data_IF_487769259493
#
_entry.id   IF_487769259493
#
_cell.length_a   1.000
_cell.length_b   1.000
_cell.length_c   1.000
_cell.angle_alpha   90.00
_cell.angle_beta   90.00
_cell.angle_gamma   90.00
#
_symmetry.space_group_name_H-M   'P 1'
#
loop_
_entity.id
_entity.type
_entity.pdbx_description
1 polymer ?
#
# COMPACT_ATOMS: atom_id res chain seq x y z
N UNK A 1 10.61 22.32 13.04
CA UNK A 1 12.76 21.70 13.17
C UNK A 1 12.26 20.44 13.19
N UNK A 2 11.89 19.62 13.42
CA UNK A 2 11.97 17.83 13.35
C UNK A 2 12.12 17.60 11.52
N UNK A 3 10.82 18.04 11.28
CA UNK A 3 10.48 17.86 9.48
C UNK A 3 11.74 17.93 8.90
N UNK A 4 12.29 19.45 9.27
CA UNK A 4 13.81 19.75 8.73
C UNK A 4 14.67 19.06 8.24
N UNK A 5 14.92 18.02 9.64
CA UNK A 5 16.06 17.06 10.08
C UNK A 5 15.94 16.34 8.88
N UNK A 6 14.35 15.12 9.04
CA UNK A 6 14.18 14.53 8.07
C UNK A 6 14.39 14.84 6.43
N UNK A 7 13.96 15.64 5.90
CA UNK A 7 14.40 16.00 5.06
C UNK A 7 16.01 16.24 4.73
N UNK A 8 16.72 16.89 5.84
CA UNK A 8 18.37 16.91 5.93
C UNK A 8 18.94 15.06 5.48
N UNK A 9 18.11 14.28 6.27
CA UNK A 9 18.59 12.98 6.70
C UNK A 9 18.37 12.27 4.70
N UNK A 10 17.03 12.83 4.64
CA UNK A 10 16.85 12.24 2.94
C UNK A 10 18.40 12.61 2.08
N UNK A 11 18.54 14.20 2.06
CA UNK A 11 19.51 14.66 1.52
C UNK A 11 20.74 13.80 1.35
N UNK A 12 21.55 13.99 3.05
CA UNK A 12 22.57 13.51 2.81
C UNK A 12 22.43 11.93 3.54
N UNK A 13 21.71 11.07 3.92
CA UNK A 13 21.91 9.61 4.20
C UNK A 13 22.30 9.62 5.61
N UNK A 14 22.58 10.72 6.33
CA UNK A 14 23.31 11.30 7.35
C UNK A 14 22.54 10.86 8.43
N UNK A 15 22.71 10.45 9.67
CA UNK A 15 21.72 9.93 10.89
C UNK A 15 20.92 11.20 11.47
N UNK A 16 19.73 10.89 11.81
CA UNK A 16 18.90 12.46 12.23
C UNK A 16 19.38 12.11 13.63
N UNK A 17 19.74 13.64 13.80
CA UNK A 17 20.61 13.87 14.75
C UNK A 17 19.45 15.05 16.13
N UNK A 18 18.59 14.41 16.15
CA UNK A 18 17.68 14.70 17.57
C UNK A 18 17.86 13.69 18.52
N UNK A 19 18.59 13.92 19.34
CA UNK A 19 18.46 13.12 20.90
C UNK A 19 17.02 12.81 21.01
N UNK A 20 16.98 11.32 21.65
CA UNK A 20 15.39 10.79 21.98
C UNK A 20 14.47 10.83 20.70
N UNK A 21 14.94 11.28 19.13
CA UNK A 21 13.50 11.60 18.37
C UNK A 21 13.16 10.20 18.37
N UNK A 22 13.71 9.16 18.18
CA UNK A 22 12.54 7.64 18.34
C UNK A 22 11.67 7.59 19.83
N UNK A 23 12.18 7.77 20.72
CA UNK A 23 11.14 8.10 21.69
C UNK A 23 10.39 9.73 21.74
N UNK A 24 10.24 10.57 21.05
CA UNK A 24 9.97 11.82 20.74
C UNK A 24 8.76 11.38 19.82
N UNK A 25 8.87 10.40 18.98
CA UNK A 25 7.83 10.19 17.93
C UNK A 25 6.92 9.07 18.49
N UNK A 26 7.40 8.14 19.15
CA UNK A 26 6.95 7.35 20.19
C UNK A 26 6.13 8.10 20.64
N UNK A 27 6.00 8.88 21.76
CA UNK A 27 5.31 9.34 22.86
C UNK A 27 4.57 10.36 21.86
N UNK A 28 4.39 10.99 20.92
CA UNK A 28 3.69 11.48 20.14
C UNK A 28 2.53 10.53 19.74
N UNK A 29 3.01 9.31 19.54
CA UNK A 29 1.70 8.14 19.42
C UNK A 29 1.24 7.54 20.81
N UNK A 30 1.56 8.49 21.70
CA UNK A 30 1.56 7.64 23.42
C UNK A 30 0.81 9.14 24.24
N UNK A 31 -0.68 8.89 24.48
CA UNK A 31 -1.27 10.51 24.83
C UNK A 31 -1.10 10.11 26.36
N UNK A 32 -1.49 10.61 27.31
CA UNK A 32 -1.73 10.92 28.53
C UNK A 32 -3.11 11.01 29.28
N UNK A 33 -4.08 11.96 28.65
CA UNK A 33 -5.08 12.47 28.33
C UNK A 33 -5.94 12.19 27.32
N UNK A 34 -6.42 11.48 27.02
CA UNK A 34 -7.06 11.50 25.80
C UNK A 34 -8.54 11.51 25.67
N UNK A 35 -9.02 11.78 26.72
CA UNK A 35 -10.70 12.10 27.39
C UNK A 35 -10.50 13.51 27.84
N UNK A 36 -11.91 14.00 27.44
CA UNK A 36 -12.39 15.62 27.87
C UNK A 36 -12.76 15.85 29.59
N UNK A 37 -13.98 14.81 29.63
CA UNK A 37 -13.96 14.92 30.99
C UNK A 37 -14.12 13.44 31.60
N UNK A 38 -14.74 12.92 32.57
CA UNK A 38 -14.99 11.84 33.86
C UNK A 38 -16.07 11.95 34.67
N UNK A 39 -17.28 11.43 34.15
CA UNK A 39 -18.57 11.45 35.13
C UNK A 39 -18.80 10.19 35.97
N UNK A 40 -19.29 10.15 37.06
CA UNK A 40 -19.44 9.16 37.70
C UNK A 40 -20.74 8.74 38.25
N UNK A 41 -21.18 7.69 38.39
CA UNK A 41 -22.91 7.72 39.25
C UNK A 41 -22.94 8.14 40.25
N UNK A 42 -21.88 8.42 41.41
CA UNK A 42 -22.08 8.67 42.82
C UNK A 42 -20.75 9.67 42.94
N UNK A 43 -20.86 10.27 44.12
CA UNK A 43 -19.18 10.79 44.64
C UNK A 43 -18.70 11.43 44.09
N UNK A 44 -19.40 12.40 43.24
CA UNK A 44 -18.77 13.39 41.64
C UNK A 44 -17.49 14.22 42.22
N UNK A 45 -17.59 14.16 43.88
CA UNK A 45 -16.11 15.10 44.58
C UNK A 45 -15.07 14.11 44.65
N UNK A 46 -15.16 12.77 44.87
CA UNK A 46 -14.01 11.61 44.97
C UNK A 46 -13.54 11.45 43.30
N UNK A 47 -14.42 11.69 41.95
CA UNK A 47 -13.91 11.30 40.73
C UNK A 47 -12.76 11.75 40.54
N UNK A 48 -12.27 12.62 40.89
CA UNK A 48 -10.20 13.45 40.88
C UNK A 48 -9.73 11.94 41.18
N UNK A 49 -9.77 11.48 41.82
CA UNK A 49 -9.20 10.47 42.59
C UNK A 49 -9.31 9.36 41.47
N UNK A 50 -9.64 9.08 40.89
CA UNK A 50 -9.57 7.92 39.84
C UNK A 50 -8.40 8.44 38.73
N UNK A 51 -8.33 9.25 38.62
CA UNK A 51 -7.05 9.92 37.74
C UNK A 51 -5.84 10.69 38.29
N UNK A 52 -5.15 10.61 39.46
CA UNK A 52 -4.52 11.40 40.03
C UNK A 52 -3.53 10.63 40.52
N UNK A 53 -3.15 9.39 40.00
CA UNK A 53 -2.18 8.12 39.98
C UNK A 53 -1.60 8.07 41.65
N UNK A 54 -2.34 7.77 42.18
CA UNK A 54 -1.90 7.24 43.60
C UNK A 54 -3.05 6.51 43.93
N UNK A 55 -2.29 4.73 44.02
CA UNK A 55 -2.77 3.59 44.23
C UNK A 55 -3.52 3.62 45.72
N UNK A 56 -3.27 4.62 46.56
CA UNK A 56 -4.03 4.66 47.79
C UNK A 56 -5.20 5.78 47.74
N UNK A 57 -5.75 6.27 47.00
CA UNK A 57 -6.90 7.37 46.65
C UNK A 57 -7.95 6.08 46.09
N UNK A 58 -9.03 6.65 46.27
CA UNK A 58 -10.01 5.47 45.43
C UNK A 58 -11.28 6.74 45.35
N UNK A 59 -12.21 6.14 43.94
CA UNK A 59 -13.73 6.64 43.88
C UNK A 59 -14.54 5.76 44.88
N UNK A 60 -14.94 5.87 45.53
CA UNK A 60 -15.98 5.02 46.19
C UNK A 60 -17.43 5.00 45.74
N UNK A 61 -18.83 4.60 45.19
CA UNK A 61 -19.47 4.41 44.25
C UNK A 61 -20.27 4.38 45.66
N UNK A 62 -21.90 5.01 45.65
CA UNK A 62 -23.13 4.67 46.83
C UNK A 62 -24.22 4.44 45.73
N UNK A 63 -24.94 3.49 45.98
CA UNK A 63 -26.25 2.92 45.23
C UNK A 63 -26.57 1.49 45.04
N UNK A 64 -27.79 1.49 44.38
CA UNK A 64 -27.57 0.07 44.28
C UNK A 64 -26.93 -0.78 44.09
N UNK A 65 -26.87 -2.59 43.85
CA UNK A 65 -26.06 -3.14 43.53
C UNK A 65 -26.08 -3.13 41.41
N UNK A 66 -24.97 -2.78 41.32
CA UNK A 66 -25.04 -2.74 39.26
C UNK A 66 -25.40 -1.58 38.73
N UNK A 67 -25.91 -1.05 39.89
CA UNK A 67 -26.36 0.76 39.38
C UNK A 67 -24.76 1.44 39.05
N UNK A 68 -23.45 1.12 39.24
CA UNK A 68 -22.50 1.97 39.55
C UNK A 68 -21.68 2.12 37.92
N UNK A 69 -21.13 3.17 37.39
CA UNK A 69 -20.54 3.30 36.41
C UNK A 69 -19.67 4.49 36.55
N UNK A 70 -18.71 4.73 35.37
CA UNK A 70 -17.74 5.56 35.15
C UNK A 70 -18.26 5.58 33.74
N UNK A 71 -18.22 7.44 33.74
CA UNK A 71 -18.70 7.79 31.90
C UNK A 71 -17.26 8.69 31.34
N UNK A 72 -16.82 8.33 30.49
CA UNK A 72 -15.31 8.62 29.92
C UNK A 72 -15.58 9.04 28.60
N UNK A 73 -15.51 10.46 28.85
CA UNK A 73 -15.98 11.47 27.51
C UNK A 73 -14.75 11.53 26.24
N UNK A 74 -14.78 11.23 25.28
CA UNK A 74 -13.61 10.77 24.79
C UNK A 74 -13.61 12.04 23.41
N UNK A 75 -12.24 12.37 23.61
CA UNK A 75 -11.44 13.51 22.44
C UNK A 75 -12.11 13.35 21.37
N UNK A 76 -12.61 14.24 20.68
CA UNK A 76 -13.39 13.73 18.77
C UNK A 76 -12.26 12.83 18.45
N UNK A 77 -12.67 11.96 17.67
CA UNK A 77 -11.86 11.11 16.76
C UNK A 77 -10.76 10.35 17.81
N UNK A 78 -10.40 10.01 19.25
CA UNK A 78 -10.04 9.46 20.02
C UNK A 78 -10.24 8.03 19.88
N UNK A 79 -9.42 7.12 19.22
CA UNK A 79 -9.75 5.64 19.39
C UNK A 79 -9.29 5.23 20.43
N UNK A 80 -9.67 4.06 21.32
CA UNK A 80 -8.86 3.59 22.63
C UNK A 80 -7.94 2.51 22.47
N UNK A 81 -6.44 2.56 22.74
CA UNK A 81 -5.78 1.49 22.14
C UNK A 81 -5.83 1.02 23.53
N UNK A 82 -5.83 1.41 25.11
CA UNK A 82 -5.90 0.29 25.85
C UNK A 82 -7.18 1.17 27.07
N UNK A 83 -7.90 0.73 27.74
CA UNK A 83 -8.52 1.62 28.98
C UNK A 83 -8.49 0.17 30.02
N UNK A 84 -7.57 0.98 31.42
CA UNK A 84 -7.33 -0.33 32.10
C UNK A 84 -7.76 0.40 33.34
N UNK A 85 -8.30 -0.37 34.85
CA UNK A 85 -8.69 -0.05 35.68
C UNK A 85 -7.36 -0.43 36.81
N UNK A 86 -7.48 0.27 37.69
CA UNK A 86 -6.62 0.03 39.06
C UNK A 86 -7.96 -0.08 40.35
N UNK A 87 -7.59 -1.36 40.93
CA UNK A 87 -8.40 -1.78 42.16
C UNK A 87 -7.39 -2.87 42.74
N UNK A 88 -7.60 -2.88 44.30
CA UNK A 88 -7.30 -3.75 45.28
C UNK A 88 -7.40 -4.65 45.74
N UNK A 89 -7.15 -5.85 46.20
CA UNK A 89 -7.82 -7.09 46.79
C UNK A 89 -8.29 -6.69 47.98
N UNK A 90 -7.79 -5.58 49.04
CA UNK A 90 -8.04 -4.74 50.39
C UNK A 90 -8.99 -4.32 50.30
N UNK A 91 -9.52 -3.70 49.31
CA UNK A 91 -10.87 -3.47 49.17
C UNK A 91 -12.17 -4.42 49.53
N UNK A 92 -12.15 -5.82 49.48
CA UNK A 92 -12.76 -7.20 49.61
C UNK A 92 -13.98 -6.76 49.32
N UNK A 93 -15.23 -6.34 49.71
CA UNK A 93 -16.29 -6.72 48.85
C UNK A 93 -16.90 -5.60 48.16
N UNK A 94 -15.88 -4.11 48.50
CA UNK A 94 -16.13 -3.17 47.85
C UNK A 94 -15.33 -3.30 46.33
N UNK A 95 -14.36 -4.00 46.11
CA UNK A 95 -13.14 -4.57 44.54
C UNK A 95 -14.98 -5.01 43.93
N UNK A 96 -14.81 -4.43 42.27
CA UNK A 96 -14.93 -5.00 41.42
C UNK A 96 -14.72 -6.07 40.83
N UNK A 97 -15.87 -7.34 40.13
CA UNK A 97 -16.05 -8.77 39.96
C UNK A 97 -16.35 -8.95 38.82
N UNK A 98 -17.28 -8.11 38.52
CA UNK A 98 -17.68 -8.13 36.45
C UNK A 98 -17.90 -7.04 36.16
N UNK A 99 -17.13 -6.36 35.31
CA UNK A 99 -17.03 -5.00 34.36
C UNK A 99 -17.63 -5.23 33.16
N UNK A 100 -18.25 -4.11 32.41
CA UNK A 100 -19.06 -4.25 31.05
C UNK A 100 -18.61 -2.85 30.51
N UNK A 101 -17.72 -2.99 29.67
CA UNK A 101 -17.23 -1.77 28.91
C UNK A 101 -18.25 -1.43 27.54
N UNK A 102 -18.83 -0.51 27.71
CA UNK A 102 -20.13 0.17 26.97
C UNK A 102 -19.30 1.36 25.77
N UNK A 103 -20.06 1.28 24.68
CA UNK A 103 -19.88 2.44 23.79
C UNK A 103 -21.08 3.60 23.28
N UNK A 104 -21.35 4.17 23.55
CA UNK A 104 -22.31 5.03 22.75
C UNK A 104 -22.07 6.56 22.10
N UNK A 105 -22.91 7.39 21.45
CA UNK A 105 -22.60 8.49 20.58
C UNK A 105 -22.77 9.42 21.54
N UNK A 106 -24.37 9.29 22.44
CA UNK A 106 -24.18 10.54 24.03
C UNK A 106 -24.13 10.03 24.91
N UNK A 107 -24.49 10.73 26.48
CA UNK A 107 -24.30 9.80 27.30
C UNK A 107 -25.90 9.55 27.61
N UNK A 108 -26.46 9.88 26.93
CA UNK A 108 -28.03 9.13 26.95
C UNK A 108 -28.42 7.97 25.93
N UNK A 109 -27.56 8.03 25.02
CA UNK A 109 -27.40 6.57 24.32
C UNK A 109 -26.42 5.99 24.48
N UNK A 110 -26.08 5.17 24.90
CA UNK A 110 -25.12 4.07 25.57
C UNK A 110 -25.44 2.62 25.19
N UNK A 111 -25.42 2.21 24.28
CA UNK A 111 -26.52 1.13 23.37
C UNK A 111 -25.34 -0.61 23.25
N UNK A 112 -24.22 -0.14 22.42
CA UNK A 112 -23.12 -1.18 22.47
C UNK A 112 -22.59 -1.32 23.43
N UNK A 113 -22.35 -3.21 23.54
CA UNK A 113 -21.04 -3.66 24.45
C UNK A 113 -19.81 -3.67 23.67
N UNK A 114 -18.88 -3.41 24.21
CA UNK A 114 -17.77 -3.48 24.40
C UNK A 114 -16.58 -4.76 24.14
N UNK A 115 -16.81 -4.48 25.72
CA UNK A 115 -16.60 -6.05 26.40
C UNK A 115 -16.97 -6.07 27.96
N UNK A 116 -17.00 -7.48 28.08
CA UNK A 116 -17.52 -8.45 29.32
C UNK A 116 -15.91 -8.57 29.90
N UNK A 117 -16.09 -8.20 31.85
CA UNK A 117 -14.38 -8.54 31.87
C UNK A 117 -14.78 -9.11 33.61
N UNK A 118 -14.49 -10.47 33.62
CA UNK A 118 -14.13 -10.95 35.06
C UNK A 118 -13.26 -10.58 35.32
N UNK A 119 -13.12 -10.17 37.04
CA UNK A 119 -11.74 -9.80 37.80
C UNK A 119 -11.73 -10.72 38.62
N UNK A 120 -10.60 -10.92 38.84
CA UNK A 120 -9.67 -11.91 40.23
C UNK A 120 -9.87 -11.06 41.23
N UNK A 121 -10.06 -11.66 42.24
CA UNK A 121 -10.16 -11.24 44.09
C UNK A 121 -8.40 -10.30 43.98
N UNK A 122 -7.26 -11.18 43.08
CA UNK A 122 -5.82 -11.05 43.48
C UNK A 122 -5.78 -10.08 42.89
N UNK A 123 -6.05 -9.68 41.73
CA UNK A 123 -6.03 -8.67 40.34
C UNK A 123 -5.89 -7.32 41.35
N UNK A 124 -4.73 -6.27 40.17
CA UNK A 124 -4.43 -4.70 41.11
C UNK A 124 -4.27 -3.82 39.64
N UNK A 125 -4.13 -4.13 38.65
CA UNK A 125 -4.10 -3.61 37.20
C UNK A 125 -5.13 -4.38 36.06
N UNK A 126 -6.02 -4.05 35.78
CA UNK A 126 -7.15 -4.88 34.92
C UNK A 126 -7.16 -4.09 33.52
N UNK A 127 -6.78 -4.58 32.32
CA UNK A 127 -7.26 -3.96 31.27
C UNK A 127 -8.82 -4.54 30.95
N UNK A 128 -9.85 -3.52 30.49
CA UNK A 128 -11.06 -4.02 29.92
C UNK A 128 -11.48 -3.82 28.85
N UNK A 129 -10.49 -2.70 27.85
CA UNK A 129 -10.99 -2.81 26.73
C UNK A 129 -9.28 -2.72 26.20
N UNK A 130 -9.32 -3.46 24.54
CA UNK A 130 -8.10 -3.18 24.46
C UNK A 130 -7.66 -2.99 22.53
N UNK A 131 -7.36 -2.52 22.09
CA UNK A 131 -7.29 -2.24 20.58
C UNK A 131 -8.72 -2.13 19.73
N UNK A 132 -9.55 -1.00 20.63
CA UNK A 132 -11.15 -0.57 19.82
C UNK A 132 -10.58 -0.30 18.77
N UNK A 133 -11.68 -0.55 17.65
CA UNK A 133 -11.74 -0.51 16.12
C UNK A 133 -12.62 0.46 15.57
N UNK A 134 -13.27 1.35 16.33
CA UNK A 134 -13.80 2.38 16.18
C UNK A 134 -14.01 3.46 17.26
N UNK A 135 -14.18 4.86 17.19
CA UNK A 135 -13.89 5.84 17.65
C UNK A 135 -15.38 6.32 18.35
N UNK A 136 -15.43 5.75 20.09
CA UNK A 136 -16.61 6.31 20.75
C UNK A 136 -16.92 7.21 21.75
N UNK A 137 -17.34 8.56 21.37
CA UNK A 137 -17.88 9.47 21.94
C UNK A 137 -17.99 9.43 23.44
N UNK A 138 -18.51 8.27 24.13
CA UNK A 138 -18.92 8.33 25.65
C UNK A 138 -18.46 6.58 26.00
N UNK A 139 -17.14 6.36 26.24
CA UNK A 139 -17.66 5.09 27.17
C UNK A 139 -17.71 4.68 28.19
N UNK A 140 -18.84 3.95 28.39
CA UNK A 140 -19.12 3.69 29.62
C UNK A 140 -18.30 2.22 30.45
N UNK A 141 -17.82 2.37 31.59
CA UNK A 141 -17.11 1.01 32.93
C UNK A 141 -18.04 0.96 33.09
N UNK A 142 -19.74 0.06 33.08
CA UNK A 142 -20.62 -0.27 34.20
C UNK A 142 -19.67 -1.44 35.12
N UNK A 143 -19.82 -1.44 36.21
CA UNK A 143 -19.46 -2.22 37.23
C UNK A 143 -21.05 -3.19 37.39
N UNK A 144 -20.93 -4.39 37.07
CA UNK A 144 -22.45 -5.08 37.41
C UNK A 144 -21.98 -5.90 39.25
N UNK A 145 -20.88 -6.06 39.25
CA UNK A 145 -21.14 -7.21 40.39
C UNK A 145 -19.91 -6.71 41.38
N UNK A 146 -19.96 -6.90 42.57
CA UNK A 146 -18.67 -6.75 43.58
C UNK A 146 -18.41 -8.11 44.10
N UNK A 147 -16.99 -8.13 44.35
CA UNK A 147 -16.64 -9.41 45.56
C UNK A 147 -17.73 -9.53 46.69
N UNK A 148 -17.74 -10.99 47.02
CA UNK A 148 -18.61 -11.24 47.89
C UNK A 148 -19.69 -10.91 48.38
N UNK A 149 -20.34 -10.39 47.34
CA UNK A 149 -21.95 -9.45 47.39
C UNK A 149 -21.77 -8.25 47.64
N UNK A 150 -21.13 -7.47 47.45
CA UNK A 150 -20.72 -5.93 47.49
C UNK A 150 -21.68 -5.12 47.03
N UNK A 151 -22.30 -4.22 47.62
CA UNK A 151 -23.04 -3.72 47.02
C UNK A 151 -22.59 -2.29 46.33
N UNK A 152 -21.81 -1.46 46.92
CA UNK A 152 -21.19 -0.20 46.60
C UNK A 152 -19.29 -0.89 46.16
N UNK A 153 -18.83 -0.34 44.82
CA UNK A 153 -17.43 -0.19 44.18
C UNK A 153 -16.60 0.91 44.91
N UNK A 154 -15.29 0.49 45.00
CA UNK A 154 -14.16 1.61 45.35
C UNK A 154 -13.11 0.90 43.54
N UNK A 155 -12.89 1.92 42.77
CA UNK A 155 -12.15 1.78 42.19
C UNK A 155 -10.81 2.89 42.25
N UNK A 156 -9.47 2.40 42.16
CA UNK A 156 -8.30 3.26 42.79
C UNK A 156 -8.00 4.16 41.32
N UNK A 157 -8.02 3.64 40.36
CA UNK A 157 -7.54 4.22 38.73
C UNK A 157 -8.12 3.91 37.80
N UNK A 158 -8.30 5.04 36.99
CA UNK A 158 -8.38 4.78 35.62
C UNK A 158 -7.52 5.36 34.26
N UNK A 159 -7.13 4.60 33.69
CA UNK A 159 -5.99 4.46 33.06
C UNK A 159 -6.75 4.51 31.05
N UNK A 160 -6.64 5.76 30.61
CA UNK A 160 -7.14 5.43 29.35
C UNK A 160 -5.63 5.92 28.06
N UNK A 161 -5.32 4.92 27.83
CA UNK A 161 -4.21 5.35 26.61
C UNK A 161 -4.65 5.29 25.01
N UNK A 162 -5.02 6.44 24.17
CA UNK A 162 -5.18 7.09 23.06
C UNK A 162 -4.21 7.44 22.28
N UNK A 163 -4.20 7.60 21.04
CA UNK A 163 -2.93 8.74 20.47
C UNK A 163 -3.77 9.79 20.96
N UNK A 164 -3.04 10.91 20.49
CA UNK A 164 -3.01 12.56 20.57
C UNK A 164 -3.73 12.53 19.76
N UNK A 165 -4.73 13.39 20.17
CA UNK A 165 -6.07 13.99 19.06
C UNK A 165 -5.43 15.70 18.17
N UNK A 166 -4.09 15.72 18.87
CA UNK A 166 -4.02 17.16 18.11
C UNK A 166 -3.02 17.21 16.93
N UNK A 167 -1.96 16.37 17.61
CA UNK A 167 -0.37 16.85 16.62
C UNK A 167 -0.18 15.51 15.50
N UNK A 168 -0.15 13.90 15.74
CA UNK A 168 -0.09 12.82 14.62
C UNK A 168 -0.44 13.22 13.40
N UNK A 169 -2.00 13.17 13.48
CA UNK A 169 -2.48 13.64 12.00
C UNK A 169 -1.83 14.61 11.41
N UNK A 170 -1.51 15.82 11.90
CA UNK A 170 -1.21 16.78 11.04
C UNK A 170 0.57 16.46 11.00
N UNK A 171 1.12 16.09 11.71
CA UNK A 171 2.34 15.12 11.41
C UNK A 171 2.48 14.15 10.76
N UNK A 172 2.24 13.37 10.41
CA UNK A 172 1.67 12.69 9.62
C UNK A 172 1.54 13.16 7.97
N UNK A 173 0.60 13.91 8.00
CA UNK A 173 0.21 14.82 6.94
C UNK A 173 1.15 15.75 5.96
N UNK A 174 2.10 16.80 6.89
CA UNK A 174 3.32 17.16 6.99
C UNK A 174 4.68 16.31 6.68
N UNK A 175 5.01 14.90 7.27
CA UNK A 175 5.44 14.30 7.01
C UNK A 175 5.46 14.09 5.19
N UNK A 176 4.35 13.20 4.86
CA UNK A 176 3.79 12.63 3.41
C UNK A 176 3.94 14.22 2.79
N UNK A 177 3.24 14.78 3.14
CA UNK A 177 3.14 16.10 1.77
C UNK A 177 4.71 16.66 1.81
N UNK A 178 5.89 16.60 2.48
CA UNK A 178 7.32 16.42 2.10
C UNK A 178 8.04 15.77 1.91
N UNK A 179 7.74 14.80 1.91
CA UNK A 179 8.33 13.65 1.30
C UNK A 179 7.53 13.02 -0.12
N UNK A 180 6.12 13.79 -0.32
CA UNK A 180 5.88 14.09 -1.63
C UNK A 180 6.81 15.01 -2.66
N UNK A 181 6.47 15.81 -2.00
CA UNK A 181 7.56 17.28 -2.92
C UNK A 181 8.92 16.48 -2.85
N UNK A 182 9.79 16.08 -2.55
CA UNK A 182 10.97 15.15 -2.59
C UNK A 182 11.02 14.96 -3.17
N UNK A 183 10.17 13.51 -3.50
CA UNK A 183 10.45 12.74 -4.32
C UNK A 183 9.94 13.45 -6.03
N UNK A 184 8.46 13.72 -5.93
CA UNK A 184 8.30 14.42 -7.38
C UNK A 184 9.79 15.39 -7.93
N UNK A 185 10.06 16.14 -6.99
CA UNK A 185 11.58 16.61 -7.77
C UNK A 185 12.59 15.74 -8.37
N UNK A 186 12.72 14.93 -7.21
CA UNK A 186 13.69 13.77 -7.99
C UNK A 186 13.17 12.66 -8.80
N UNK A 187 11.84 12.54 -8.72
CA UNK A 187 11.65 11.98 -9.97
C UNK A 187 11.37 12.50 -11.56
N UNK A 188 11.17 13.66 -11.18
CA UNK A 188 11.44 14.73 -12.24
C UNK A 188 12.74 14.95 -12.95
N UNK A 189 14.12 15.45 -12.39
CA UNK A 189 15.26 15.28 -12.66
C UNK A 189 15.79 13.66 -13.14
N UNK A 190 15.53 12.57 -12.19
CA UNK A 190 16.11 11.66 -13.16
C UNK A 190 14.88 10.45 -14.02
N UNK A 191 14.04 11.40 -14.23
CA UNK A 191 13.25 11.23 -15.56
C UNK A 191 13.80 11.37 -16.67
N UNK A 192 14.16 13.22 -16.48
CA UNK A 192 15.07 13.57 -17.49
C UNK A 192 16.63 13.25 -17.80
N UNK A 193 16.99 12.92 -16.89
CA UNK A 193 18.33 12.22 -17.21
C UNK A 193 18.21 11.21 -17.67
N UNK A 194 17.24 10.03 -17.85
CA UNK A 194 17.10 9.00 -18.77
C UNK A 194 16.24 9.45 -19.90
N UNK A 195 15.47 10.23 -20.24
CA UNK A 195 15.44 10.79 -21.54
C UNK A 195 16.38 11.45 -22.01
N UNK A 196 17.40 11.69 -21.89
CA UNK A 196 18.63 12.66 -22.31
C UNK A 196 19.75 11.30 -22.22
N UNK A 197 19.47 10.60 -21.77
CA UNK A 197 20.65 9.38 -21.44
C UNK A 197 19.45 7.97 -21.11
N UNK A 198 19.15 7.15 -22.53
CA UNK A 198 18.82 5.74 -22.28
C UNK A 198 19.60 4.78 -21.30
N UNK A 199 20.61 5.07 -21.69
CA UNK A 199 21.31 4.09 -20.70
C UNK A 199 21.68 4.24 -19.16
N UNK A 200 21.28 5.56 -18.84
CA UNK A 200 21.29 6.06 -17.47
C UNK A 200 19.94 4.97 -16.73
N UNK A 201 19.00 4.33 -17.59
CA UNK A 201 18.15 3.76 -17.08
C UNK A 201 18.52 2.68 -15.74
N UNK A 202 19.93 1.91 -16.23
CA UNK A 202 20.47 0.68 -15.36
C UNK A 202 20.96 1.46 -13.89
N UNK A 203 21.15 3.06 -14.44
CA UNK A 203 21.53 3.46 -12.51
C UNK A 203 20.60 3.88 -11.73
N UNK A 204 19.55 4.07 -12.62
CA UNK A 204 18.28 4.11 -12.06
C UNK A 204 18.09 3.10 -10.79
N UNK A 205 17.84 1.73 -10.91
CA UNK A 205 17.44 0.72 -10.60
C UNK A 205 18.19 0.99 -9.04
N UNK A 206 19.39 1.28 -8.93
CA UNK A 206 20.50 1.34 -7.54
C UNK A 206 20.07 2.55 -7.03
N UNK A 207 19.70 3.99 -7.45
CA UNK A 207 19.38 5.01 -6.73
C UNK A 207 17.93 4.58 -6.57
N UNK A 208 16.88 4.18 -7.17
CA UNK A 208 15.49 4.31 -6.98
C UNK A 208 15.22 2.21 -5.41
N UNK A 209 16.51 1.70 -5.36
CA UNK A 209 16.38 1.15 -4.12
C UNK A 209 16.72 1.81 -2.87
N UNK A 210 18.06 2.39 -3.44
CA UNK A 210 18.94 2.98 -2.19
C UNK A 210 17.49 4.08 -1.31
N UNK A 211 16.50 4.69 -2.07
CA UNK A 211 15.66 5.64 -1.80
C UNK A 211 14.22 4.38 -1.14
N UNK A 212 13.64 3.79 -1.99
CA UNK A 212 12.50 2.97 -0.95
C UNK A 212 13.24 2.58 0.27
N UNK A 213 14.81 1.34 -0.13
CA UNK A 213 15.27 1.09 1.15
C UNK A 213 15.49 2.91 2.35
N UNK A 214 15.58 3.45 2.19
CA UNK A 214 15.77 4.35 3.09
C UNK A 214 14.98 4.76 3.72
N UNK A 215 13.05 5.12 2.92
CA UNK A 215 11.85 5.10 3.67
C UNK A 215 11.34 4.07 4.47
N UNK A 216 12.15 2.56 3.86
CA UNK A 216 11.54 1.89 4.76
C UNK A 216 12.29 1.55 6.31
N UNK A 217 13.36 1.68 5.99
CA UNK A 217 14.69 1.67 7.19
C UNK A 217 14.34 2.94 7.98
N UNK A 218 13.36 3.96 7.83
CA UNK A 218 12.89 5.30 8.59
C UNK A 218 11.67 4.58 9.30
N UNK A 219 11.13 3.79 8.44
CA UNK A 219 9.31 3.60 8.70
C UNK A 219 9.48 2.83 10.00
N UNK A 220 10.19 1.66 9.62
CA UNK A 220 10.69 0.24 10.73
C UNK A 220 11.33 0.74 12.02
N UNK A 221 12.01 2.01 11.87
CA UNK A 221 12.84 2.67 13.01
C UNK A 221 12.22 3.40 14.05
N UNK A 222 11.26 4.73 13.29
CA UNK A 222 10.34 5.63 14.04
C UNK A 222 8.89 5.77 13.85
N UNK A 223 8.30 5.20 13.05
CA UNK A 223 6.99 4.69 13.02
C UNK A 223 6.50 3.51 13.93
N UNK A 224 5.87 3.91 14.67
CA UNK A 224 5.04 3.23 15.97
C UNK A 224 3.63 2.56 15.37
N UNK A 225 3.07 3.04 13.95
CA UNK A 225 1.79 2.96 13.69
C UNK A 225 2.29 2.57 12.14
N UNK A 226 1.46 1.08 11.72
CA UNK A 226 1.71 0.28 10.89
C UNK A 226 0.61 1.26 9.46
N UNK A 227 -0.30 2.02 9.67
CA UNK A 227 -1.20 2.92 8.97
C UNK A 227 -0.18 4.23 8.52
N UNK A 228 0.88 4.66 9.44
CA UNK A 228 1.49 5.66 9.14
C UNK A 228 2.59 5.04 8.43
N UNK A 229 3.41 3.73 8.58
CA UNK A 229 4.32 3.26 7.48
C UNK A 229 3.52 3.29 5.86
N UNK A 230 2.69 2.04 6.17
CA UNK A 230 1.75 2.20 4.86
C UNK A 230 1.43 3.53 4.22
N UNK A 231 0.90 4.72 4.67
CA UNK A 231 0.50 5.89 3.81
C UNK A 231 2.19 6.35 3.74
N UNK A 232 3.65 6.48 4.65
CA UNK A 232 4.70 6.99 3.70
C UNK A 232 4.68 5.77 2.54
N UNK A 233 4.98 4.81 2.88
CA UNK A 233 4.83 4.07 1.23
C UNK A 233 4.17 4.50 0.28
N UNK A 234 2.80 4.20 0.25
CA UNK A 234 1.93 4.99 -1.00
C UNK A 234 2.75 6.29 -1.20
N UNK A 235 2.96 7.33 -0.06
CA UNK A 235 3.42 8.46 -0.51
C UNK A 235 4.74 8.21 -2.05
N UNK A 236 5.57 7.37 -1.66
CA UNK A 236 6.62 6.69 -1.69
C UNK A 236 6.35 6.59 -3.45
N UNK A 237 5.42 5.85 -3.77
CA UNK A 237 4.82 5.44 -4.83
C UNK A 237 4.22 6.35 -5.66
N UNK A 238 3.37 7.12 -5.14
CA UNK A 238 2.86 7.93 -5.83
C UNK A 238 3.87 9.16 -6.48
N UNK A 239 4.94 9.67 -5.63
CA UNK A 239 5.70 11.04 -6.15
C UNK A 239 6.77 10.20 -6.74
N UNK A 240 7.42 9.05 -6.36
CA UNK A 240 8.77 8.76 -7.24
C UNK A 240 8.26 7.80 -8.33
N UNK A 241 8.02 6.48 -7.51
CA UNK A 241 7.35 5.36 -8.78
C UNK A 241 6.71 5.65 -9.98
N UNK A 242 5.51 6.43 -9.47
CA UNK A 242 4.38 6.31 -10.73
C UNK A 242 4.92 7.31 -11.67
N UNK A 243 5.43 8.52 -11.61
CA UNK A 243 5.94 9.26 -12.00
C UNK A 243 7.00 8.55 -13.26
N UNK A 244 8.20 8.28 -12.60
CA UNK A 244 9.18 7.29 -13.44
C UNK A 244 8.64 6.11 -14.16
N UNK A 245 7.56 5.48 -13.70
CA UNK A 245 7.45 4.77 -14.83
C UNK A 245 6.96 5.09 -15.94
N UNK A 246 5.90 6.04 -15.86
CA UNK A 246 5.34 6.84 -16.64
C UNK A 246 6.25 7.34 -17.94
N UNK A 247 7.57 8.04 -16.90
CA UNK A 247 8.32 8.67 -17.74
C UNK A 247 9.25 7.56 -18.78
N UNK A 248 9.51 6.49 -18.23
CA UNK A 248 10.31 5.57 -18.90
C UNK A 248 9.91 4.79 -19.87
N UNK A 249 8.33 4.55 -19.61
CA UNK A 249 7.31 4.00 -20.45
C UNK A 249 6.50 4.75 -21.74
N UNK A 250 6.81 5.42 -21.62
CA UNK A 250 6.13 6.94 -22.34
C UNK A 250 7.03 7.03 -24.04
N UNK A 251 6.26 6.79 -25.00
CA UNK A 251 6.74 6.53 -26.27
C UNK A 251 6.20 7.97 -26.87
N UNK A 252 7.11 8.37 -27.52
CA UNK A 252 6.67 9.82 -29.09
C UNK A 252 6.41 8.90 -30.41
N UNK A 253 5.54 9.02 -30.62
CA UNK A 253 5.47 8.48 -32.04
C UNK A 253 6.66 8.59 -33.09
N UNK A 254 7.82 9.35 -32.88
CA UNK A 254 9.26 9.63 -33.47
C UNK A 254 10.26 8.50 -32.59
N UNK A 255 10.09 8.69 -31.73
CA UNK A 255 11.13 8.11 -30.07
C UNK A 255 10.56 6.67 -29.56
N UNK A 256 11.85 5.82 -29.47
CA UNK A 256 11.43 4.37 -29.12
C UNK A 256 11.58 4.98 -27.64
N UNK A 257 10.72 4.88 -26.41
CA UNK A 257 10.74 4.78 -25.11
C UNK A 257 12.05 4.12 -24.57
N UNK A 258 12.53 4.53 -23.62
CA UNK A 258 13.58 4.47 -22.81
C UNK A 258 14.18 2.91 -22.56
N UNK A 259 12.51 2.58 -21.58
CA UNK A 259 11.98 0.96 -21.31
C UNK A 259 12.50 -0.15 -22.55
N UNK A 260 11.99 0.66 -23.90
CA UNK A 260 11.39 -0.32 -25.06
C UNK A 260 12.84 -0.38 -25.95
N UNK A 261 13.96 0.82 -25.66
CA UNK A 261 15.24 0.70 -26.12
C UNK A 261 15.92 -0.72 -25.17
N UNK A 262 16.32 -0.23 -23.64
CA UNK A 262 16.62 -1.24 -23.32
C UNK A 262 16.21 -2.78 -23.57
N UNK A 263 14.79 -3.14 -23.48
CA UNK A 263 14.38 -4.29 -23.77
C UNK A 263 14.54 -4.84 -24.71
N UNK A 264 14.79 -4.40 -26.41
CA UNK A 264 15.50 -4.34 -27.50
C UNK A 264 16.60 -4.56 -27.37
N UNK A 265 17.74 -4.10 -27.14
CA UNK A 265 19.41 -4.33 -26.10
C UNK A 265 19.49 -5.59 -25.83
N UNK A 266 18.55 -5.83 -24.46
CA UNK A 266 18.43 -7.24 -23.84
C UNK A 266 18.12 -8.73 -25.03
N UNK A 267 17.44 -8.21 -25.82
CA UNK A 267 16.98 -9.20 -26.68
C UNK A 267 17.88 -9.31 -27.50
N UNK A 268 18.96 -8.23 -28.42
CA UNK A 268 20.17 -8.09 -29.26
C UNK A 268 21.31 -9.38 -28.59
N UNK A 269 21.27 -8.79 -27.48
CA UNK A 269 22.34 -9.53 -26.38
C UNK A 269 21.98 -10.85 -26.25
N UNK A 270 20.60 -11.56 -26.29
CA UNK A 270 20.54 -13.01 -26.39
C UNK A 270 20.65 -13.65 -27.61
N UNK A 271 20.53 -12.46 -28.52
CA UNK A 271 20.73 -13.35 -30.12
C UNK A 271 22.00 -13.09 -30.48
N UNK A 272 23.02 -12.43 -30.00
CA UNK A 272 24.37 -12.33 -30.28
C UNK A 272 25.54 -13.35 -29.70
N UNK A 273 25.90 -13.92 -31.11
CA UNK A 273 27.05 -14.79 -30.78
C UNK A 273 28.45 -14.72 -30.61
N UNK A 274 28.73 -13.20 -30.85
CA UNK A 274 29.94 -13.43 -30.83
C UNK A 274 30.15 -11.91 -29.91
N UNK A 275 30.08 -10.96 -29.01
CA UNK A 275 30.55 -10.08 -28.41
C UNK A 275 31.19 -10.82 -27.01
N UNK A 276 32.09 -9.95 -26.19
CA UNK A 276 32.55 -10.57 -25.25
C UNK A 276 31.65 -10.67 -23.77
N UNK A 277 31.20 -12.22 -23.80
CA UNK A 277 30.29 -12.88 -22.76
C UNK A 277 30.30 -12.11 -21.35
N UNK A 278 31.46 -11.88 -21.15
CA UNK A 278 31.33 -11.30 -19.67
C UNK A 278 30.77 -10.00 -19.77
N UNK A 279 31.04 -9.13 -19.91
CA UNK A 279 30.22 -7.52 -20.20
C UNK A 279 28.79 -7.61 -21.06
N UNK A 280 28.31 -8.64 -21.58
CA UNK A 280 26.69 -8.91 -22.05
C UNK A 280 26.05 -9.45 -20.38
N UNK A 281 26.64 -10.53 -20.38
CA UNK A 281 25.95 -11.38 -18.76
C UNK A 281 25.82 -10.01 -17.62
N UNK A 282 27.03 -9.27 -17.57
CA UNK A 282 26.54 -8.19 -16.38
C UNK A 282 25.40 -7.14 -17.25
N UNK A 283 25.26 -6.71 -18.02
CA UNK A 283 23.98 -5.94 -18.03
C UNK A 283 23.24 -6.87 -18.36
N UNK A 284 22.74 -7.74 -18.70
CA UNK A 284 21.48 -8.54 -18.98
C UNK A 284 21.44 -9.39 -17.40
N UNK A 285 22.19 -9.06 -16.18
CA UNK A 285 21.27 -9.25 -15.23
C UNK A 285 20.75 -8.36 -14.26
N UNK A 286 21.44 -6.84 -15.06
CA UNK A 286 20.78 -5.35 -14.12
C UNK A 286 19.59 -5.41 -15.19
N UNK A 287 19.45 -5.48 -16.31
CA UNK A 287 18.11 -5.78 -16.76
C UNK A 287 16.81 -6.70 -16.09
N UNK A 288 17.43 -7.74 -15.86
CA UNK A 288 16.55 -8.74 -15.04
C UNK A 288 16.32 -7.99 -13.62
N UNK A 289 17.28 -7.75 -13.00
CA UNK A 289 16.82 -7.20 -11.82
C UNK A 289 15.96 -6.08 -11.70
N UNK A 290 16.26 -4.82 -12.68
CA UNK A 290 15.44 -3.78 -12.91
C UNK A 290 13.90 -4.09 -13.10
N UNK A 291 13.47 -4.93 -14.21
CA UNK A 291 12.58 -5.87 -14.59
C UNK A 291 11.76 -5.98 -13.39
N UNK A 292 12.37 -7.18 -12.45
CA UNK A 292 11.74 -7.32 -11.55
C UNK A 292 11.33 -6.51 -10.68
N UNK A 293 12.14 -5.60 -9.94
CA UNK A 293 11.87 -4.38 -9.16
C UNK A 293 10.41 -3.85 -9.72
N UNK A 294 10.19 -3.24 -10.84
CA UNK A 294 9.59 -2.30 -11.58
C UNK A 294 8.49 -3.23 -11.55
N UNK A 295 8.15 -4.87 -11.41
CA UNK A 295 6.80 -5.59 -11.91
C UNK A 295 6.69 -5.78 -9.89
N UNK A 296 7.18 -5.74 -9.37
CA UNK A 296 7.33 -5.93 -7.78
C UNK A 296 6.85 -4.95 -6.93
N UNK A 297 7.25 -4.13 -6.92
CA UNK A 297 6.84 -2.76 -6.20
C UNK A 297 5.34 -2.44 -6.85
N UNK A 298 4.75 -2.64 -8.17
CA UNK A 298 3.59 -2.56 -8.94
C UNK A 298 2.75 -3.53 -7.87
N UNK A 299 3.45 -4.69 -7.85
CA UNK A 299 2.24 -5.64 -6.88
C UNK A 299 1.51 -5.64 -5.51
N UNK A 300 2.79 -4.49 -4.80
CA UNK A 300 2.09 -4.41 -3.67
C UNK A 300 0.59 -4.26 -3.53
N UNK A 301 -0.02 -3.95 -2.40
CA UNK A 301 -1.58 -4.24 -3.00
C UNK A 301 -1.76 -2.77 -2.08
N UNK A 302 -2.89 -1.85 -3.07
CA UNK A 302 -3.46 -1.14 -3.25
C UNK A 302 -4.93 -1.77 -2.37
N UNK A 303 -4.88 -2.09 -1.43
CA UNK A 303 -6.02 -2.64 -0.75
C UNK A 303 -7.79 -2.01 -1.50
N UNK A 304 -7.69 -3.12 -1.48
CA UNK A 304 -9.06 -3.19 -2.47
C UNK A 304 -10.31 -2.91 -1.15
N UNK A 305 -10.67 -1.41 -0.87
CA UNK A 305 -11.88 -1.64 0.47
C UNK A 305 -12.94 -0.64 -0.83
N UNK A 306 -12.87 -1.24 -1.73
CA UNK A 306 -14.33 -0.89 -2.61
C UNK A 306 -15.54 -1.13 -1.66
N UNK A 307 -16.00 0.05 -1.60
CA UNK A 307 -16.76 0.21 -0.83
C UNK A 307 -18.12 -0.37 -1.49
N UNK A 308 -18.64 -1.45 -1.12
CA UNK A 308 -20.28 -1.55 -1.50
C UNK A 308 -20.78 -0.44 -2.11
N UNK A 309 -22.15 -0.35 -3.00
CA UNK A 309 -22.96 0.39 -3.24
C UNK A 309 -23.94 0.58 -1.79
N UNK A 310 -24.12 1.56 -1.41
CA UNK A 310 -25.59 1.88 -0.46
C UNK A 310 -26.87 2.36 -1.57
N UNK A 311 -27.56 1.61 -1.58
CA UNK A 311 -29.15 1.82 -2.10
C UNK A 311 -29.25 2.86 -1.34
N UNK A 312 -30.43 3.33 -2.32
CA UNK A 312 -31.44 4.88 -2.05
C UNK A 312 -32.04 5.50 -0.87
N UNK A 313 -31.91 6.56 -0.26
CA UNK A 313 -33.06 7.16 0.12
C UNK A 313 -32.32 8.45 0.60
N UNK A 314 -33.89 9.72 0.01
CA UNK A 314 -33.59 11.17 -0.23
C UNK A 314 -33.65 11.88 0.99
N UNK A 315 -32.39 12.89 0.93
CA UNK A 315 -33.36 14.20 2.35
C UNK A 315 -31.65 14.73 1.96
N UNK A 316 -32.16 16.33 1.97
CA UNK A 316 -31.93 17.59 1.83
C UNK A 316 -30.57 18.29 3.01
N UNK A 317 -29.85 18.40 3.33
CA UNK A 317 -29.30 19.63 3.20
C UNK A 317 -27.33 20.25 3.69
N UNK A 318 -26.83 21.25 2.78
CA UNK A 318 -26.03 22.05 2.93
C UNK A 318 -24.43 21.96 3.69
N UNK A 319 -23.81 22.11 2.60
CA UNK A 319 -22.19 22.21 2.53
C UNK A 319 -21.85 22.88 4.09
N UNK A 320 -20.44 22.77 3.50
CA UNK A 320 -19.33 23.35 4.51
C UNK A 320 -17.68 22.40 3.73
N UNK A 321 -17.35 23.77 2.96
CA UNK A 321 -16.15 23.90 1.94
C UNK A 321 -14.93 23.38 2.62
N UNK A 322 -14.17 22.22 1.96
CA UNK A 322 -12.71 21.80 2.36
C UNK A 322 -12.48 21.38 1.29
N UNK A 323 -11.16 21.97 0.59
CA UNK A 323 -10.88 21.50 -0.55
C UNK A 323 -9.46 20.60 -0.88
N UNK A 324 -9.91 19.32 -0.29
CA UNK A 324 -9.50 18.05 -0.47
C UNK A 324 -9.74 17.47 -1.92
N UNK A 325 -8.93 17.67 -2.47
CA UNK A 325 -8.74 17.24 -4.06
C UNK A 325 -8.35 15.73 -4.16
N UNK A 326 -9.86 15.65 -3.98
CA UNK A 326 -9.49 13.81 -4.62
C UNK A 326 -9.09 13.63 -5.62
N UNK A 327 -8.14 13.25 -6.47
CA UNK A 327 -7.81 12.79 -7.38
C UNK A 327 -8.72 11.35 -8.33
N UNK A 328 -10.17 11.80 -8.41
CA UNK A 328 -10.41 10.66 -9.24
C UNK A 328 -9.96 10.35 -10.73
N UNK A 329 -8.65 9.59 -10.64
CA UNK A 329 -8.25 9.37 -11.99
C UNK A 329 -8.46 7.70 -12.19
N UNK A 330 -8.88 7.06 -12.91
CA UNK A 330 -9.04 6.18 -13.25
C UNK A 330 -7.54 5.77 -13.85
N UNK A 331 -6.30 5.15 -12.85
CA UNK A 331 -5.20 5.25 -12.40
C UNK A 331 -5.17 4.15 -13.90
N UNK A 332 -3.76 4.79 -14.92
CA UNK A 332 -3.28 3.88 -15.38
C UNK A 332 -2.35 3.61 -15.00
N UNK A 333 -2.58 1.72 -14.50
CA UNK A 333 -1.90 1.30 -13.96
C UNK A 333 -0.53 1.05 -14.41
N UNK A 334 0.59 1.30 -13.34
CA UNK A 334 1.98 1.57 -14.14
C UNK A 334 2.57 0.28 -14.91
N UNK A 335 2.05 -0.72 -14.43
CA UNK A 335 2.12 -2.21 -15.02
C UNK A 335 1.26 -2.14 -16.34
N UNK A 336 0.33 -1.76 -16.76
CA UNK A 336 0.22 -1.26 -18.06
C UNK A 336 1.02 -0.32 -19.10
N UNK A 337 1.62 0.51 -18.34
CA UNK A 337 3.12 0.93 -19.49
C UNK A 337 3.77 0.09 -19.67
N UNK A 338 4.24 -0.95 -18.65
CA UNK A 338 5.43 -1.47 -18.82
C UNK A 338 5.22 -2.66 -19.35
N UNK A 339 3.59 -3.32 -20.02
CA UNK A 339 3.75 -4.09 -20.61
C UNK A 339 3.09 -3.78 -22.29
N UNK A 340 2.32 -2.16 -22.15
CA UNK A 340 2.52 -2.23 -23.50
C UNK A 340 3.65 -1.46 -24.02
N UNK A 341 4.94 -1.04 -23.42
CA UNK A 341 6.65 -1.31 -24.09
C UNK A 341 6.77 -2.42 -24.57
N UNK A 342 6.40 -3.64 -23.87
CA UNK A 342 7.11 -4.83 -23.58
C UNK A 342 6.07 -5.49 -25.61
N UNK A 343 5.14 -5.15 -25.66
CA UNK A 343 4.19 -5.57 -26.57
C UNK A 343 4.64 -5.02 -28.10
N UNK A 344 4.72 -3.26 -27.37
CA UNK A 344 5.36 -2.98 -28.41
C UNK A 344 7.15 -3.59 -29.54
N UNK A 345 8.12 -3.97 -28.41
CA UNK A 345 9.53 -4.71 -28.71
C UNK A 345 8.91 -5.97 -29.47
N UNK A 346 7.79 -6.23 -28.78
CA UNK A 346 7.73 -8.01 -29.39
C UNK A 346 7.20 -7.49 -30.83
N UNK A 347 5.98 -6.41 -31.45
CA UNK A 347 5.70 -6.27 -32.63
C UNK A 347 6.81 -5.70 -33.51
N UNK A 348 7.90 -4.80 -32.83
CA UNK A 348 8.82 -4.80 -33.56
C UNK A 348 9.79 -5.81 -34.10
N UNK A 349 9.93 -7.20 -33.43
CA UNK A 349 10.84 -8.03 -33.45
C UNK A 349 10.49 -8.98 -34.29
N UNK A 350 9.18 -8.94 -34.76
CA UNK A 350 8.21 -9.46 -35.50
C UNK A 350 7.96 -9.37 -36.46
N UNK A 351 7.79 -7.40 -36.67
CA UNK A 351 7.98 -7.22 -38.34
C UNK A 351 9.56 -6.96 -38.95
N UNK A 352 10.27 -7.28 -38.08
CA UNK A 352 11.71 -7.32 -38.79
C UNK A 352 12.47 -8.51 -39.06
N UNK A 353 12.05 -9.40 -38.37
CA UNK A 353 11.81 -10.95 -38.69
C UNK A 353 10.96 -11.75 -39.83
N UNK A 354 9.76 -11.07 -39.92
CA UNK A 354 9.15 -11.00 -41.27
C UNK A 354 10.01 -10.19 -42.36
N UNK A 355 9.82 -8.95 -42.06
CA UNK A 355 11.36 -8.29 -43.26
C UNK A 355 12.05 -8.70 -44.01
N UNK A 356 12.68 -9.76 -43.04
CA UNK A 356 14.51 -10.33 -43.33
C UNK A 356 14.00 -11.92 -43.93
N UNK A 357 13.02 -12.30 -43.47
CA UNK A 357 13.14 -14.16 -43.58
C UNK A 357 11.47 -14.60 -44.22
N UNK A 358 10.61 -13.89 -44.53
CA UNK A 358 9.91 -14.09 -45.12
C UNK A 358 9.90 -15.54 -46.10
N UNK A 359 11.04 -15.28 -47.04
CA UNK A 359 11.23 -16.39 -47.98
C UNK A 359 12.01 -17.40 -47.77
N UNK A 360 11.94 -17.69 -46.57
CA UNK A 360 13.14 -19.20 -46.13
C UNK A 360 12.05 -20.13 -46.20
N UNK A 361 12.86 -21.31 -46.52
CA UNK A 361 12.34 -22.43 -46.49
C UNK A 361 11.36 -22.83 -45.13
N UNK A 362 12.42 -22.31 -44.34
CA UNK A 362 12.53 -22.81 -42.87
C UNK A 362 11.80 -22.12 -41.84
N UNK A 363 11.23 -21.21 -42.52
CA UNK A 363 10.23 -20.25 -42.12
C UNK A 363 9.20 -20.24 -40.62
N UNK A 364 8.68 -21.33 -40.64
CA UNK A 364 7.91 -22.16 -39.88
C UNK A 364 8.88 -22.65 -38.15
N UNK A 365 9.45 -23.13 -38.51
CA UNK A 365 10.52 -23.49 -37.94
C UNK A 365 11.00 -22.07 -37.42
N UNK A 366 11.83 -21.06 -37.85
CA UNK A 366 12.34 -19.82 -36.98
C UNK A 366 11.31 -18.80 -36.43
N UNK A 367 10.22 -19.25 -37.35
CA UNK A 367 9.37 -17.96 -36.23
C UNK A 367 8.78 -18.65 -34.60
N UNK A 368 9.01 -20.19 -34.99
CA UNK A 368 8.54 -21.02 -33.32
C UNK A 368 9.39 -20.84 -32.54
N UNK A 369 11.11 -20.82 -33.38
CA UNK A 369 11.76 -20.52 -32.10
C UNK A 369 12.27 -19.12 -31.40
N UNK A 370 11.81 -18.06 -32.68
CA UNK A 370 11.26 -16.32 -31.91
C UNK A 370 10.72 -16.17 -30.85
N UNK A 371 9.53 -17.34 -31.09
CA UNK A 371 8.52 -17.04 -30.34
C UNK A 371 8.63 -17.88 -28.90
N UNK A 372 9.04 -19.44 -29.10
CA UNK A 372 9.90 -19.87 -27.87
C UNK A 372 11.07 -18.89 -26.99
N UNK A 373 11.82 -18.02 -28.28
CA UNK A 373 13.02 -17.18 -27.54
C UNK A 373 12.49 -15.92 -26.60
N UNK A 374 11.10 -15.29 -27.37
CA UNK A 374 10.65 -14.30 -26.67
C UNK A 374 10.07 -14.63 -25.36
N UNK A 375 9.47 -15.51 -25.49
CA UNK A 375 8.79 -16.56 -24.38
C UNK A 375 10.02 -16.80 -23.07
N UNK A 376 10.53 -17.00 -22.72
CA UNK A 376 11.66 -17.52 -22.29
C UNK A 376 12.37 -16.19 -21.78
N UNK A 377 12.56 -15.04 -22.63
CA UNK A 377 13.01 -14.11 -22.28
C UNK A 377 11.98 -13.18 -21.21
N UNK A 378 10.62 -13.07 -21.83
CA UNK A 378 9.17 -12.37 -20.91
C UNK A 378 9.72 -13.30 -19.70
N UNK A 379 9.59 -14.59 -19.51
CA UNK A 379 9.65 -15.27 -18.09
C UNK A 379 10.42 -15.02 -17.09
N UNK A 380 11.98 -14.69 -17.93
CA UNK A 380 13.44 -14.44 -16.81
C UNK A 380 13.22 -12.70 -16.61
N UNK A 381 12.32 -11.90 -17.16
CA UNK A 381 12.00 -10.34 -17.05
C UNK A 381 11.05 -10.16 -16.36
N UNK A 382 9.72 -10.39 -16.18
CA UNK A 382 8.79 -10.56 -15.55
C UNK A 382 8.20 -11.30 -14.84
N UNK A 383 8.64 -12.51 -14.79
CA UNK A 383 8.18 -14.13 -14.61
C UNK A 383 7.09 -14.59 -14.91
N UNK A 384 6.08 -15.15 -14.46
CA UNK A 384 5.00 -15.93 -15.06
C UNK A 384 3.63 -15.13 -15.27
N UNK A 385 3.59 -13.52 -15.24
CA UNK A 385 2.43 -13.12 -14.85
C UNK A 385 1.87 -13.13 -16.34
N UNK A 386 0.36 -12.88 -15.96
CA UNK A 386 -0.53 -12.87 -17.46
C UNK A 386 -0.62 -12.17 -18.23
N UNK A 387 -0.64 -10.98 -17.24
CA UNK A 387 -0.06 -9.47 -18.47
C UNK A 387 0.81 -9.61 -19.48
N UNK A 388 1.77 -9.74 -18.77
CA UNK A 388 3.10 -10.18 -19.61
C UNK A 388 3.00 -11.06 -20.93
N UNK A 389 2.02 -12.03 -20.64
CA UNK A 389 1.95 -12.71 -21.76
C UNK A 389 0.72 -12.50 -22.68
N UNK A 390 -0.01 -11.76 -22.31
CA UNK A 390 -1.26 -11.25 -23.00
C UNK A 390 -0.54 -10.14 -23.88
N UNK A 391 0.46 -8.86 -23.52
CA UNK A 391 1.11 -8.10 -24.55
C UNK A 391 1.89 -8.90 -25.51
N UNK A 392 2.55 -10.01 -25.10
CA UNK A 392 3.45 -11.02 -25.60
C UNK A 392 2.22 -11.35 -26.78
N UNK A 393 1.27 -12.32 -27.22
CA UNK A 393 0.28 -11.92 -27.97
C UNK A 393 -0.13 -11.20 -28.85
N UNK A 394 -0.59 -10.14 -28.21
CA UNK A 394 -1.27 -9.29 -29.06
C UNK A 394 0.31 -8.12 -29.77
N UNK A 395 1.05 -8.85 -29.48
CA UNK A 395 2.63 -7.82 -30.44
C UNK A 395 2.83 -8.72 -31.17
N UNK A 396 2.57 -10.29 -31.31
CA UNK A 396 2.36 -10.86 -32.47
C UNK A 396 1.33 -10.69 -33.25
N UNK A 397 0.32 -10.45 -32.71
CA UNK A 397 -1.25 -10.13 -33.52
C UNK A 397 -0.68 -8.84 -34.44
N UNK A 398 -0.22 -8.27 -33.73
CA UNK A 398 -0.30 -7.03 -34.27
C UNK A 398 0.90 -6.80 -35.46
N UNK A 399 1.68 -7.13 -35.14
CA UNK A 399 3.18 -7.29 -36.32
C UNK A 399 2.64 -8.29 -37.30
N UNK A 400 1.84 -9.00 -37.17
CA UNK A 400 1.15 -10.29 -38.39
C UNK A 400 -0.11 -8.85 -39.43
N UNK A 401 -0.32 -8.22 -38.66
CA UNK A 401 -1.36 -7.36 -38.96
C UNK A 401 -0.44 -6.09 -40.02
N UNK A 402 0.32 -5.98 -39.56
CA UNK A 402 1.04 -4.47 -40.48
C UNK A 402 1.81 -5.47 -41.69
N UNK A 403 1.58 -6.59 -42.03
CA UNK A 403 2.14 -6.45 -43.24
C UNK A 403 2.07 -6.24 -44.56
N UNK A 404 2.46 -6.26 -45.60
CA UNK A 404 1.90 -5.83 -46.57
C UNK A 404 1.00 -7.20 -47.30
N UNK A 405 0.14 -6.71 -48.79
CA UNK A 405 -0.72 -7.51 -48.89
C UNK A 405 -0.10 -8.97 -49.74
N UNK A 406 0.87 -8.78 -50.49
CA UNK A 406 1.86 -9.67 -50.87
C UNK A 406 2.25 -11.04 -50.10
N UNK A 407 3.06 -10.51 -48.74
CA UNK A 407 3.45 -10.88 -47.79
C UNK A 407 2.63 -11.73 -46.91
N UNK A 408 1.12 -11.15 -46.68
CA UNK A 408 0.06 -11.46 -46.05
C UNK A 408 -0.72 -12.35 -46.62
N UNK A 409 -0.46 -12.80 -48.15
CA UNK A 409 -1.38 -13.40 -49.14
C UNK A 409 -0.38 -15.01 -48.60
N UNK A 410 1.05 -14.92 -48.83
CA UNK A 410 1.80 -16.03 -48.91
C UNK A 410 1.71 -16.95 -47.21
N UNK A 411 1.71 -16.39 -46.44
CA UNK A 411 1.90 -16.27 -45.20
C UNK A 411 0.31 -17.30 -44.58
N UNK A 412 -0.85 -16.55 -45.23
CA UNK A 412 -2.33 -17.08 -45.10
C UNK A 412 -2.40 -18.70 -45.75
N UNK A 413 -1.43 -18.54 -46.41
CA UNK A 413 -1.16 -20.40 -46.90
C UNK A 413 -0.40 -21.27 -46.41
N UNK A 414 0.35 -20.98 -45.33
CA UNK A 414 0.69 -22.09 -44.35
C UNK A 414 0.34 -22.82 -43.68
N UNK A 415 0.44 -24.31 -44.64
CA UNK A 415 -0.43 -25.58 -43.50
C UNK A 415 0.68 -25.99 -41.78
N UNK A 416 1.31 -25.00 -41.68
CA UNK A 416 2.39 -25.82 -40.34
C UNK A 416 2.20 -24.32 -39.63
N UNK A 417 1.48 -23.27 -39.75
CA UNK A 417 0.69 -22.60 -38.86
C UNK A 417 0.06 -22.99 -37.68
N UNK A 418 -0.58 -23.85 -38.34
CA UNK A 418 -1.30 -25.00 -36.89
C UNK A 418 -0.68 -25.70 -35.86
N UNK A 419 0.88 -25.61 -36.37
CA UNK A 419 1.86 -26.51 -35.41
C UNK A 419 2.20 -26.02 -34.02
N UNK A 420 1.72 -24.51 -33.93
CA UNK A 420 2.02 -24.10 -32.82
C UNK A 420 0.67 -24.03 -31.65
N UNK A 421 -0.70 -24.23 -32.34
CA UNK A 421 -1.28 -24.73 -31.93
C UNK A 421 -1.21 -26.20 -30.70
N UNK A 422 -0.05 -26.49 -30.95
CA UNK A 422 0.23 -27.91 -29.97
C UNK A 422 1.30 -27.46 -28.48
N UNK A 423 1.62 -25.73 -28.94
CA UNK A 423 2.30 -24.88 -27.63
C UNK A 423 1.63 -24.11 -26.44
N UNK A 424 0.66 -23.53 -27.06
CA UNK A 424 -0.22 -23.04 -26.54
C UNK A 424 -1.68 -22.60 -27.32
N UNK A 425 -2.60 -23.48 -26.40
CA UNK A 425 -4.12 -23.70 -26.65
C UNK A 425 -4.93 -21.87 -27.20
N UNK A 426 -4.34 -20.77 -26.59
CA UNK A 426 -4.99 -19.88 -26.63
C UNK A 426 -4.67 -18.60 -27.67
N UNK A 427 -3.21 -19.40 -28.78
CA UNK A 427 -2.72 -18.72 -29.95
C UNK A 427 -3.56 -18.85 -30.90
N UNK A 428 -4.52 -19.78 -30.89
CA UNK A 428 -5.80 -20.38 -31.85
C UNK A 428 -6.37 -19.47 -32.06
N UNK A 429 -6.72 -18.50 -31.34
CA UNK A 429 -7.85 -17.33 -31.82
C UNK A 429 -7.64 -16.34 -32.44
N UNK A 430 -6.10 -16.15 -32.08
CA UNK A 430 -5.72 -14.57 -32.48
C UNK A 430 -4.81 -15.27 -34.24
N UNK A 431 -4.59 -16.51 -34.44
CA UNK A 431 -4.46 -16.98 -35.70
C UNK A 431 -5.40 -17.14 -36.72
N UNK A 432 -6.74 -17.52 -35.72
CA UNK A 432 -7.91 -17.77 -36.79
C UNK A 432 -8.45 -16.36 -37.45
N UNK A 433 -8.39 -15.23 -36.37
CA UNK A 433 -8.44 -13.88 -37.09
C UNK A 433 -7.94 -13.52 -37.94
N UNK A 434 -6.58 -13.43 -38.12
CA UNK A 434 -5.23 -13.39 -38.75
C UNK A 434 -5.86 -14.23 -40.38
N UNK A 435 -6.57 -15.55 -40.57
CA UNK A 435 -6.45 -15.98 -41.40
C UNK A 435 -7.68 -15.35 -41.75
N UNK A 436 -8.99 -15.37 -40.65
CA UNK A 436 -10.09 -14.69 -41.32
C UNK A 436 -10.27 -13.50 -41.65
N UNK A 437 -9.51 -12.28 -41.78
CA UNK A 437 -9.16 -11.26 -41.93
C UNK A 437 -8.39 -11.48 -43.44
N UNK A 438 -7.25 -12.54 -43.70
CA UNK A 438 -6.86 -12.64 -45.35
C UNK A 438 -7.80 -13.28 -45.41
N UNK A 439 -8.55 -14.32 -45.44
CA UNK A 439 -10.13 -14.84 -46.02
C UNK A 439 -10.74 -13.79 -46.62
N UNK A 440 -10.98 -12.50 -45.31
CA UNK A 440 -12.57 -11.79 -45.88
C UNK A 440 -11.81 -10.39 -46.93
N UNK A 441 -10.45 -10.47 -47.11
CA UNK A 441 -10.02 -9.10 -47.90
C UNK A 441 -9.49 -9.88 -49.45
N UNK A 442 -10.11 -10.89 -49.45
CA UNK A 442 -10.11 -11.85 -51.24
C UNK A 442 -11.50 -12.05 -51.72
#
# INVERSE_FOLDING_TARGET
MVLGQIEEHRRCQQQINIPFFDVFLRNLCQEDKCWEKIEVSSNPHRASKLTDGNPKSYWESIGSTGSHYINIFMHRGVVIRQLALTVASEDSSYMPARVLVMGGENASNISTELNAVNISSSASRIVVLENATRFWPVVQVKIKRCQQGGIDTRVRGLEVLGPKPTLWPVFKEQLCMRTFLFYTSRAHSWGQEICEKKERLLQLFGRLNRALSHEQEFADRFLADDEAAKALGRTCWEALISPLVRSITASDPVEVSPLSWLLTRYLENVQGTRRSKAQTSIFNSRVRRLSHLLVHVDTSPLDTATLKPPSKNNGKSRETLSPCVRPSGSGWSSLAGIAQCWQGVVRKQVQRFLEMSWNDEDLASRFCFMYRSLRRAMDEMFGQQTRFLLSLRQGFCEGLLQLSFLTALHVSLWPHLWSIDRFDPFFHSGLCCFCAFAIYNR
#
